data_IF_157369651808
#
_entry.id   IF_157369651808
#
_cell.length_a   1.000
_cell.length_b   1.000
_cell.length_c   1.000
_cell.angle_alpha   90.00
_cell.angle_beta   90.00
_cell.angle_gamma   90.00
#
_symmetry.space_group_name_H-M   'P 1'
#
loop_
_entity.id
_entity.type
_entity.pdbx_description
1 polymer ?
#
# COMPACT_ATOMS: atom_id res chain seq x y z
N UNK A 1 14.36 1.36 -15.48
CA UNK A 1 14.61 -0.24 -15.08
C UNK A 1 13.70 -1.15 -15.93
N UNK A 2 12.65 -0.72 -16.00
CA UNK A 2 12.07 -1.33 -17.42
C UNK A 2 11.55 0.06 -18.60
N UNK A 3 10.98 -0.52 -19.72
CA UNK A 3 10.32 0.29 -20.73
C UNK A 3 9.59 2.42 -20.21
N UNK A 4 9.04 1.32 -19.11
CA UNK A 4 8.00 2.55 -18.33
C UNK A 4 8.96 3.89 -17.82
N UNK A 5 9.93 3.80 -17.58
CA UNK A 5 10.55 4.50 -16.69
C UNK A 5 11.20 5.70 -18.18
N UNK A 6 10.51 5.63 -19.41
CA UNK A 6 10.75 6.31 -20.53
C UNK A 6 9.44 6.61 -20.81
N UNK A 7 8.83 7.88 -20.63
CA UNK A 7 7.22 8.07 -21.01
C UNK A 7 7.27 9.04 -21.84
N UNK A 8 6.41 9.40 -22.46
CA UNK A 8 5.68 10.42 -23.49
C UNK A 8 4.73 11.64 -22.97
N UNK A 9 4.83 12.86 -22.66
CA UNK A 9 4.05 13.45 -22.01
C UNK A 9 3.71 14.90 -23.16
N UNK A 10 2.76 15.11 -22.82
CA UNK A 10 2.36 16.91 -23.75
C UNK A 10 2.79 18.03 -22.92
N UNK A 11 3.88 18.89 -23.57
CA UNK A 11 4.26 19.84 -22.52
C UNK A 11 3.48 20.98 -22.18
N UNK A 12 2.99 21.22 -20.82
CA UNK A 12 2.08 22.26 -20.53
C UNK A 12 3.15 23.53 -20.04
N UNK A 13 2.90 24.64 -20.79
CA UNK A 13 3.94 25.57 -19.91
C UNK A 13 3.21 26.35 -18.53
N UNK A 14 4.42 26.46 -18.02
CA UNK A 14 4.50 26.72 -16.48
C UNK A 14 5.52 27.90 -16.69
N UNK A 15 4.86 28.63 -14.98
CA UNK A 15 6.30 29.57 -14.39
C UNK A 15 6.63 28.66 -13.52
N UNK A 16 8.26 28.46 -13.53
CA UNK A 16 9.11 27.96 -12.71
C UNK A 16 10.14 27.36 -13.57
N UNK A 17 11.16 27.01 -12.62
CA UNK A 17 12.55 26.16 -12.88
C UNK A 17 12.33 24.70 -12.76
N UNK A 18 10.85 24.04 -12.23
CA UNK A 18 10.73 22.54 -11.62
C UNK A 18 9.91 21.78 -12.81
N UNK A 19 10.30 20.60 -13.05
CA UNK A 19 8.83 19.94 -13.73
C UNK A 19 7.86 19.46 -12.88
N UNK A 20 6.76 19.63 -13.09
CA UNK A 20 5.70 19.03 -12.89
C UNK A 20 5.27 17.58 -14.06
N UNK A 21 4.86 16.63 -12.71
CA UNK A 21 4.84 15.51 -13.02
C UNK A 21 3.40 15.03 -12.45
N UNK A 22 2.88 14.01 -13.50
CA UNK A 22 1.52 13.27 -12.64
C UNK A 22 1.64 12.75 -11.80
N UNK A 23 1.12 12.64 -10.64
CA UNK A 23 0.81 11.79 -9.26
C UNK A 23 0.97 9.60 -9.76
N UNK A 24 0.17 9.90 -10.69
CA UNK A 24 -0.13 8.48 -11.00
C UNK A 24 1.35 7.60 -11.70
N UNK A 25 1.55 8.64 -12.38
CA UNK A 25 3.03 8.04 -13.14
C UNK A 25 3.89 7.83 -12.29
N UNK A 26 4.30 8.64 -10.98
CA UNK A 26 5.82 8.55 -10.17
C UNK A 26 6.03 7.02 -9.79
N UNK A 27 5.12 5.71 -9.57
CA UNK A 27 5.57 4.73 -9.40
C UNK A 27 5.72 3.79 -10.79
N UNK A 28 5.61 4.39 -11.98
CA UNK A 28 6.30 3.97 -12.79
C UNK A 28 7.49 4.33 -12.81
N UNK A 29 7.83 5.63 -12.71
CA UNK A 29 9.41 6.07 -12.73
C UNK A 29 9.80 5.54 -11.43
N UNK A 30 9.67 5.27 -10.31
CA UNK A 30 9.51 5.01 -8.75
C UNK A 30 10.69 6.29 -8.15
N UNK A 31 9.59 7.46 -8.91
CA UNK A 31 10.20 8.87 -8.60
C UNK A 31 9.80 9.07 -6.62
N UNK A 32 10.54 9.69 -6.38
CA UNK A 32 9.10 10.81 -5.35
C UNK A 32 9.82 12.64 -5.16
N UNK A 33 9.34 13.69 -4.39
CA UNK A 33 9.30 14.74 -4.31
C UNK A 33 10.26 15.17 -3.43
N UNK A 34 11.71 14.11 -3.32
CA UNK A 34 12.41 14.61 -1.71
C UNK A 34 13.78 15.54 -3.09
N UNK A 35 13.43 15.25 -3.65
CA UNK A 35 15.22 16.25 -4.76
C UNK A 35 15.09 15.28 -5.76
N UNK A 36 14.52 14.71 -6.35
CA UNK A 36 14.92 13.78 -7.63
C UNK A 36 14.69 14.28 -8.75
N UNK A 37 15.39 14.72 -9.94
CA UNK A 37 15.61 14.90 -10.87
C UNK A 37 15.39 14.49 -11.90
N UNK A 38 14.60 14.87 -13.42
CA UNK A 38 13.92 14.17 -14.42
C UNK A 38 14.60 14.76 -15.40
N UNK A 39 15.53 13.91 -16.49
CA UNK A 39 16.19 14.50 -18.03
C UNK A 39 14.48 14.46 -18.55
N UNK A 40 14.17 15.36 -19.89
CA UNK A 40 13.79 15.78 -20.55
C UNK A 40 14.63 15.54 -21.92
N UNK A 41 13.95 15.22 -23.14
CA UNK A 41 14.11 14.67 -24.42
C UNK A 41 13.11 15.46 -25.58
N UNK A 42 13.50 16.17 -26.50
CA UNK A 42 12.64 16.67 -27.15
C UNK A 42 12.77 15.68 -28.49
N UNK A 43 11.65 14.90 -29.03
CA UNK A 43 12.02 14.15 -30.59
C UNK A 43 11.32 15.69 -31.43
N UNK A 44 12.42 15.10 -32.38
CA UNK A 44 12.75 16.34 -33.26
C UNK A 44 12.41 15.41 -34.68
N UNK A 45 12.68 14.52 -35.01
CA UNK A 45 12.01 13.55 -36.44
C UNK A 45 10.33 13.41 -36.01
N UNK A 46 9.86 13.56 -37.68
CA UNK A 46 8.69 13.33 -38.07
C UNK A 46 8.14 11.83 -37.50
N UNK A 47 8.98 11.01 -37.49
CA UNK A 47 8.72 9.38 -36.98
C UNK A 47 8.73 9.05 -35.60
N UNK A 48 9.96 9.78 -34.67
CA UNK A 48 10.20 10.13 -33.55
C UNK A 48 8.93 10.43 -32.85
N UNK A 49 8.38 12.02 -33.14
CA UNK A 49 6.77 12.52 -32.71
C UNK A 49 6.24 11.43 -32.94
N UNK A 50 6.01 10.75 -33.34
CA UNK A 50 4.65 10.19 -34.00
C UNK A 50 4.92 8.64 -32.86
N UNK A 51 6.21 7.99 -32.82
CA UNK A 51 6.62 6.72 -32.05
C UNK A 51 6.16 7.50 -30.37
N UNK A 52 6.61 8.56 -30.08
CA UNK A 52 6.07 9.12 -29.36
C UNK A 52 5.12 9.20 -28.72
N UNK A 53 4.07 9.96 -29.29
CA UNK A 53 2.31 9.61 -29.40
C UNK A 53 2.00 8.32 -29.16
N UNK A 54 2.13 7.53 -30.29
CA UNK A 54 1.96 6.24 -30.51
C UNK A 54 2.18 5.29 -29.42
N UNK A 55 3.42 5.29 -29.42
CA UNK A 55 3.81 3.77 -28.32
C UNK A 55 4.70 4.35 -26.65
N UNK A 56 4.78 5.50 -26.94
CA UNK A 56 5.16 5.56 -25.26
C UNK A 56 4.69 7.02 -24.81
N UNK A 57 3.06 6.66 -25.11
CA UNK A 57 2.29 7.98 -24.59
C UNK A 57 1.90 7.40 -23.28
N UNK A 58 2.10 7.80 -21.65
CA UNK A 58 1.37 7.78 -20.52
C UNK A 58 0.44 7.14 -20.92
N UNK A 59 -1.08 7.15 -21.26
CA UNK A 59 -2.09 7.35 -21.42
C UNK A 59 -1.91 5.43 -22.10
N UNK A 60 -0.81 5.15 -22.70
CA UNK A 60 -0.83 3.91 -23.34
C UNK A 60 -0.16 2.80 -22.45
N UNK A 61 0.24 3.65 -21.69
CA UNK A 61 1.55 2.62 -20.74
C UNK A 61 0.95 2.51 -19.17
N UNK A 62 -0.25 1.91 -19.32
CA UNK A 62 -0.66 1.87 -17.93
C UNK A 62 -0.85 0.80 -17.41
N UNK A 63 -0.14 -0.21 -17.86
CA UNK A 63 -0.18 -1.76 -17.57
C UNK A 63 1.70 -2.37 -17.38
N UNK A 64 1.80 -3.16 -16.21
CA UNK A 64 3.46 -3.57 -16.42
C UNK A 64 3.66 -4.47 -17.15
N UNK A 65 4.38 -4.65 -18.23
CA UNK A 65 4.56 -5.56 -19.34
C UNK A 65 5.18 -6.89 -19.03
N UNK A 66 5.36 -7.01 -17.68
CA UNK A 66 5.54 -8.62 -16.92
C UNK A 66 4.27 -9.19 -16.29
N UNK A 67 3.75 -8.67 -15.60
CA UNK A 67 2.68 -8.90 -15.21
C UNK A 67 1.09 -8.57 -15.52
N UNK A 68 0.89 -7.89 -16.79
CA UNK A 68 -0.40 -7.44 -16.95
C UNK A 68 -1.46 -6.46 -15.73
N UNK A 69 -0.95 -6.47 -14.84
CA UNK A 69 -1.48 -5.84 -13.57
C UNK A 69 -0.87 -3.78 -13.98
N UNK A 70 -2.06 -3.29 -13.79
CA UNK A 70 -2.04 -1.79 -13.80
C UNK A 70 -0.71 -1.31 -12.46
N UNK A 71 -0.21 -0.13 -13.25
CA UNK A 71 0.85 0.62 -12.65
C UNK A 71 0.55 1.93 -12.04
N UNK A 72 -0.34 2.29 -12.64
CA UNK A 72 -0.85 3.58 -12.69
C UNK A 72 -2.42 3.13 -12.12
N UNK A 73 -1.96 3.16 -10.66
CA UNK A 73 -3.20 2.87 -9.96
C UNK A 73 -2.61 3.90 -8.55
N UNK A 74 -4.15 4.64 -7.79
CA UNK A 74 -3.95 5.64 -6.71
C UNK A 74 -3.05 5.28 -5.50
N UNK A 75 -2.52 5.99 -5.11
CA UNK A 75 -1.21 5.67 -4.13
C UNK A 75 -1.60 6.49 -3.16
N UNK A 76 -0.95 6.30 -1.98
CA UNK A 76 -0.88 7.20 -0.80
C UNK A 76 -2.26 8.08 -0.07
N UNK A 77 -2.63 9.10 -0.59
CA UNK A 77 -3.40 10.04 0.01
C UNK A 77 -4.78 9.93 -0.87
N UNK A 78 -4.17 9.57 -1.81
CA UNK A 78 -5.90 9.35 -3.04
C UNK A 78 -6.47 8.01 -2.29
N UNK A 79 -5.69 6.77 -2.07
CA UNK A 79 -6.14 6.13 -1.37
C UNK A 79 -6.65 6.30 -0.05
N UNK A 80 -6.24 7.24 0.96
CA UNK A 80 -7.01 7.66 2.33
C UNK A 80 -7.84 8.58 1.81
N UNK A 81 -8.20 9.02 0.72
CA UNK A 81 -9.40 9.66 0.94
C UNK A 81 -10.34 8.66 0.59
N UNK A 82 -9.89 8.21 -1.03
CA UNK A 82 -11.06 7.10 -1.35
C UNK A 82 -11.50 5.96 0.21
N UNK A 83 -10.36 5.63 0.93
CA UNK A 83 -10.92 4.85 1.88
C UNK A 83 -12.35 5.65 3.01
N UNK A 84 -11.61 6.96 3.24
CA UNK A 84 -12.50 7.62 4.38
C UNK A 84 -13.40 7.96 3.80
N UNK A 85 -13.63 8.09 2.30
CA UNK A 85 -14.88 8.33 1.86
C UNK A 85 -15.95 7.00 1.90
N UNK A 86 -15.24 5.81 1.75
CA UNK A 86 -16.13 4.64 2.00
C UNK A 86 -16.03 3.81 3.10
N UNK A 87 -15.45 4.65 4.15
CA UNK A 87 -15.66 3.65 5.46
C UNK A 87 -16.71 4.12 6.32
N UNK A 88 -17.78 3.06 6.70
CA UNK A 88 -18.52 3.17 7.41
C UNK A 88 -18.29 3.18 8.98
N UNK A 89 -18.83 4.16 9.81
CA UNK A 89 -19.25 4.07 11.47
C UNK A 89 -20.02 3.56 11.98
N UNK A 90 -20.37 3.14 12.77
CA UNK A 90 -21.76 2.63 13.55
C UNK A 90 -21.37 4.02 14.74
N UNK A 91 -22.86 4.39 14.60
CA UNK A 91 -23.14 5.79 15.39
C UNK A 91 -23.19 6.92 14.73
N UNK A 92 -22.76 6.65 13.45
CA UNK A 92 -22.49 8.12 12.79
C UNK A 92 -23.62 8.99 12.45
N UNK A 93 -23.75 10.59 12.49
CA UNK A 93 -25.39 11.04 12.39
C UNK A 93 -26.12 10.58 10.55
N UNK A 94 -27.01 10.34 11.21
CA UNK A 94 -27.88 10.07 10.58
C UNK A 94 -28.31 8.47 9.99
N UNK A 95 -27.45 7.74 10.80
CA UNK A 95 -27.61 6.05 10.68
C UNK A 95 -28.67 6.16 10.69
N UNK A 96 -29.61 4.59 9.51
CA UNK A 96 -30.66 3.66 9.50
C UNK A 96 -31.63 5.16 8.85
N UNK A 97 -31.39 6.44 8.34
CA UNK A 97 -32.10 7.00 7.53
C UNK A 97 -32.46 6.42 6.30
N UNK A 98 -33.81 6.82 5.61
CA UNK A 98 -34.10 6.28 4.61
C UNK A 98 -34.38 7.87 3.25
N UNK A 99 -34.01 7.35 2.13
CA UNK A 99 -33.75 8.17 0.87
C UNK A 99 -34.42 7.47 -0.23
N UNK A 100 -35.17 8.13 -0.83
CA UNK A 100 -36.12 7.82 -2.31
C UNK A 100 -34.92 7.45 -3.49
N UNK A 101 -33.51 8.55 -3.22
CA UNK A 101 -32.81 8.40 -4.71
C UNK A 101 -31.61 8.53 -3.70
N UNK A 102 -30.49 8.55 -4.75
CA UNK A 102 -29.10 9.18 -4.70
C UNK A 102 -29.47 10.21 -4.52
N UNK A 103 -29.82 11.61 -5.37
CA UNK A 103 -29.71 12.82 -5.11
C UNK A 103 -30.00 13.47 -3.64
N UNK A 104 -31.23 12.52 -3.00
CA UNK A 104 -31.79 13.08 -1.58
C UNK A 104 -30.93 12.42 -0.42
N UNK A 105 -30.19 11.70 -0.65
CA UNK A 105 -28.80 11.24 -0.18
C UNK A 105 -27.93 11.98 -0.01
N UNK A 106 -27.34 12.97 -1.26
CA UNK A 106 -26.55 13.62 -1.33
C UNK A 106 -26.86 14.73 -0.88
N UNK A 107 -28.25 15.41 -1.53
CA UNK A 107 -28.62 16.94 -0.78
C UNK A 107 -28.89 16.34 0.52
N UNK A 108 -29.23 15.70 1.51
CA UNK A 108 -29.10 15.40 3.45
C UNK A 108 -27.61 15.74 3.76
N UNK A 109 -26.12 14.90 2.81
CA UNK A 109 -25.25 15.25 3.36
C UNK A 109 -24.84 16.84 2.97
N UNK A 110 -25.03 17.25 1.90
CA UNK A 110 -24.48 18.65 1.29
C UNK A 110 -25.13 19.70 2.59
N UNK A 111 -26.26 19.49 2.78
CA UNK A 111 -27.14 20.45 4.55
C UNK A 111 -26.96 19.98 5.67
N UNK A 112 -26.00 19.19 5.83
CA UNK A 112 -24.73 18.49 7.07
C UNK A 112 -26.23 17.85 7.80
N UNK A 113 -26.72 17.34 7.11
CA UNK A 113 -28.75 16.53 7.98
C UNK A 113 -27.68 14.56 8.08
N UNK A 114 -26.86 14.34 7.11
CA UNK A 114 -26.56 13.22 7.29
C UNK A 114 -24.35 13.16 6.95
N UNK A 115 -23.45 12.02 7.87
CA UNK A 115 -21.66 12.50 7.65
C UNK A 115 -21.99 11.24 6.55
N UNK A 116 -20.74 11.20 6.18
CA UNK A 116 -20.45 10.59 4.68
C UNK A 116 -20.03 9.11 5.23
N UNK A 117 -19.79 8.80 6.48
CA UNK A 117 -19.75 7.70 7.10
C UNK A 117 -20.91 6.78 7.70
N UNK A 118 -22.26 7.61 7.43
CA UNK A 118 -23.57 6.80 7.73
C UNK A 118 -23.78 6.13 7.06
N UNK A 119 -24.10 4.84 7.73
CA UNK A 119 -25.12 3.71 6.95
C UNK A 119 -26.15 4.07 6.56
N UNK A 120 -26.94 4.17 5.63
CA UNK A 120 -28.22 5.02 5.09
C UNK A 120 -28.85 3.58 4.02
N UNK A 121 -30.19 3.72 4.50
CA UNK A 121 -31.18 3.40 3.05
C UNK A 121 -31.36 3.65 1.98
N UNK A 122 -31.00 3.50 1.29
CA UNK A 122 -31.28 4.58 -0.60
C UNK A 122 -32.65 3.25 -1.54
N UNK A 123 -33.03 3.92 -1.64
CA UNK A 123 -34.08 3.32 -2.96
C UNK A 123 -32.98 3.04 -4.36
N UNK A 124 -32.79 2.06 -4.89
CA UNK A 124 -32.09 1.70 -5.70
C UNK A 124 -32.46 2.23 -6.92
N UNK A 125 -31.90 2.82 -7.73
CA UNK A 125 -31.94 3.74 -9.52
C UNK A 125 -32.56 2.65 -10.65
N UNK A 126 -32.32 0.86 -9.79
CA UNK A 126 -33.01 0.08 -11.26
C UNK A 126 -34.72 0.16 -11.31
N UNK A 127 -35.33 0.44 -10.19
CA UNK A 127 -36.69 0.92 -10.57
C UNK A 127 -37.53 -0.71 -10.13
N UNK A 128 -36.93 -1.60 -9.20
CA UNK A 128 -37.22 -2.44 -9.06
C UNK A 128 -37.32 -2.69 -7.50
N UNK A 129 -37.37 -1.38 -7.03
CA UNK A 129 -37.85 -0.92 -5.48
C UNK A 129 -36.51 -1.69 -4.46
N UNK A 130 -35.81 -2.29 -4.38
CA UNK A 130 -35.18 -3.15 -3.78
C UNK A 130 -34.23 -1.61 -3.01
N UNK A 131 -33.91 -1.63 -1.45
CA UNK A 131 -33.36 -0.52 -0.38
C UNK A 131 -32.03 -1.77 -0.34
N UNK A 132 -31.15 -0.48 -1.06
CA UNK A 132 -29.32 -0.64 -0.98
C UNK A 132 -28.88 -0.30 0.70
N UNK A 133 -28.54 -0.92 1.18
CA UNK A 133 -27.87 -0.39 2.44
C UNK A 133 -26.59 0.02 1.60
N UNK A 134 -25.90 1.17 2.31
CA UNK A 134 -25.10 2.21 1.43
C UNK A 134 -24.52 3.24 2.80
N UNK A 135 -23.83 3.83 2.04
CA UNK A 135 -23.26 5.46 2.80
C UNK A 135 -23.08 6.19 1.85
N UNK A 136 -23.37 6.98 2.35
CA UNK A 136 -23.60 9.17 1.25
C UNK A 136 -22.29 9.08 0.76
N UNK A 137 -20.79 9.03 1.50
CA UNK A 137 -19.78 8.84 0.47
C UNK A 137 -19.43 7.67 -0.11
N UNK A 138 -20.18 6.55 -0.41
CA UNK A 138 -20.21 5.06 -1.70
C UNK A 138 -20.84 6.18 -2.38
N UNK A 139 -22.12 6.34 -2.06
CA UNK A 139 -22.27 7.44 -3.29
C UNK A 139 -21.95 7.98 -4.41
N UNK A 140 -21.19 9.20 -3.34
CA UNK A 140 -20.41 9.72 -4.40
C UNK A 140 -19.10 9.52 -5.28
N UNK A 141 -18.70 8.90 -4.31
CA UNK A 141 -17.61 7.38 -4.88
C UNK A 141 -17.90 6.80 -6.09
N UNK A 142 -19.27 6.32 -6.23
CA UNK A 142 -20.09 5.52 -7.47
C UNK A 142 -20.23 6.96 -8.87
N UNK A 143 -20.74 7.99 -8.00
CA UNK A 143 -20.69 9.29 -8.96
C UNK A 143 -19.62 8.98 -10.05
N UNK A 144 -18.56 9.26 -10.23
CA UNK A 144 -17.60 9.43 -10.66
C UNK A 144 -16.83 8.38 -11.21
N UNK A 145 -17.56 7.10 -11.23
CA UNK A 145 -17.43 5.67 -11.81
C UNK A 145 -18.31 5.84 -13.04
N UNK A 146 -18.09 5.25 -14.31
CA UNK A 146 -18.80 5.33 -15.17
C UNK A 146 -20.17 4.42 -15.47
N UNK A 147 -20.51 4.62 -16.11
CA UNK A 147 -22.47 4.24 -15.68
C UNK A 147 -22.27 2.00 -15.65
N UNK A 148 -21.49 1.63 -16.48
CA UNK A 148 -20.98 -0.02 -16.31
C UNK A 148 -20.59 -0.23 -15.26
N UNK A 149 -19.46 0.22 -14.35
CA UNK A 149 -19.29 0.01 -12.95
C UNK A 149 -19.62 0.45 -11.59
N UNK A 150 -21.15 1.28 -11.78
CA UNK A 150 -21.85 1.85 -10.87
C UNK A 150 -21.97 1.19 -9.75
N UNK A 151 -22.20 1.32 -8.31
CA UNK A 151 -22.28 0.60 -7.15
C UNK A 151 -21.62 -0.43 -6.98
N UNK A 152 -20.37 -0.18 -6.77
CA UNK A 152 -19.18 -0.65 -5.77
C UNK A 152 -19.40 -0.41 -4.02
N UNK A 153 -19.92 -1.31 -3.79
CA UNK A 153 -20.73 -1.28 -2.20
C UNK A 153 -19.78 -1.96 -1.30
N UNK A 154 -18.21 -1.51 -1.24
CA UNK A 154 -16.99 -2.21 -0.46
C UNK A 154 -16.69 -0.90 -0.13
N UNK A 155 -15.44 -1.24 1.14
CA UNK A 155 -14.27 0.09 1.29
C UNK A 155 -13.64 -0.03 0.34
N UNK A 156 -12.87 0.93 0.02
CA UNK A 156 -12.16 1.15 -1.06
C UNK A 156 -10.27 1.01 -0.86
N UNK A 157 -9.76 0.14 -0.17
CA UNK A 157 -8.66 -0.04 0.08
C UNK A 157 -7.76 0.03 -1.37
N UNK A 158 -6.18 -0.17 -1.29
CA UNK A 158 -5.39 0.25 -1.93
C UNK A 158 -5.78 -1.03 -3.09
N UNK A 159 -6.04 -2.47 -2.35
CA UNK A 159 -5.94 -3.49 -3.51
C UNK A 159 -7.44 -3.32 -3.98
N UNK A 160 -8.55 -3.09 -3.83
CA UNK A 160 -9.66 -2.95 -4.39
C UNK A 160 -9.45 -1.97 -5.42
N UNK A 161 -9.04 -0.73 -5.00
CA UNK A 161 -8.63 0.03 -6.47
C UNK A 161 -8.23 -0.56 -7.14
N UNK A 162 -7.00 -0.89 -6.70
CA UNK A 162 -6.12 -1.55 -8.17
C UNK A 162 -7.10 -2.42 -8.64
N UNK A 163 -7.72 -3.33 -8.29
CA UNK A 163 -8.91 -4.40 -8.96
C UNK A 163 -9.94 -3.21 -10.28
N UNK A 164 -10.27 -2.03 -9.54
CA UNK A 164 -11.36 -1.29 -9.87
C UNK A 164 -10.50 -0.71 -11.30
N UNK A 165 -9.39 -0.36 -11.36
CA UNK A 165 -8.29 -0.28 -11.96
C UNK A 165 -8.65 -1.02 -13.53
N UNK A 166 -7.72 -2.31 -13.31
CA UNK A 166 -8.14 -3.44 -13.76
C UNK A 166 -9.19 -4.26 -14.39
N UNK A 167 -10.11 -3.52 -13.81
CA UNK A 167 -11.45 -4.12 -14.44
C UNK A 167 -12.10 -3.15 -15.69
N UNK A 168 -11.94 -1.67 -15.00
CA UNK A 168 -11.71 -0.62 -16.18
C UNK A 168 -10.70 -0.51 -16.79
N UNK A 169 -10.19 -1.13 -17.01
CA UNK A 169 -9.00 -1.47 -18.72
C UNK A 169 -9.65 -2.50 -19.07
N UNK A 170 -9.62 -3.12 -18.87
CA UNK A 170 -10.51 -4.43 -19.50
C UNK A 170 -11.70 -4.33 -20.32
N UNK A 171 -12.61 -3.63 -19.97
CA UNK A 171 -14.17 -3.34 -20.20
C UNK A 171 -13.76 -2.29 -21.19
N UNK A 172 -13.38 -1.04 -20.53
CA UNK A 172 -13.65 0.33 -21.38
C UNK A 172 -11.94 0.81 -22.07
N UNK A 173 -11.24 -0.08 -22.09
CA UNK A 173 -9.73 0.18 -22.67
C UNK A 173 -8.91 1.49 -21.46
N UNK A 174 -8.61 1.88 -22.20
CA UNK A 174 -7.29 2.86 -21.49
C UNK A 174 -7.85 4.69 -21.70
N UNK A 175 -8.71 5.10 -22.57
CA UNK A 175 -8.95 6.47 -22.50
C UNK A 175 -10.13 6.60 -21.64
N UNK A 176 -11.38 5.84 -21.18
CA UNK A 176 -11.89 5.91 -20.24
C UNK A 176 -11.62 5.76 -19.22
N UNK A 177 -10.31 4.83 -18.81
CA UNK A 177 -9.78 4.45 -17.87
C UNK A 177 -9.07 5.36 -17.02
N UNK A 178 -8.58 6.00 -18.28
CA UNK A 178 -7.51 7.40 -17.65
C UNK A 178 -8.87 8.75 -17.05
N UNK A 179 -9.37 8.79 -17.58
CA UNK A 179 -10.93 9.98 -17.48
C UNK A 179 -11.09 9.51 -16.06
N UNK A 180 -11.13 7.42 -15.73
CA UNK A 180 -11.43 7.38 -14.22
C UNK A 180 -10.74 7.54 -13.14
N UNK A 181 -9.44 7.19 -13.43
CA UNK A 181 -8.07 7.80 -12.69
C UNK A 181 -8.35 9.06 -12.07
N UNK A 182 -8.06 10.14 -13.09
CA UNK A 182 -7.62 11.46 -12.98
C UNK A 182 -9.45 11.95 -12.08
N UNK A 183 -10.44 11.58 -12.11
CA UNK A 183 -11.61 11.76 -11.64
C UNK A 183 -11.43 11.24 -9.97
N UNK A 184 -10.89 10.16 -9.82
CA UNK A 184 -10.66 9.64 -8.59
C UNK A 184 -9.43 10.23 -8.11
N UNK A 185 -8.29 10.86 -8.93
CA UNK A 185 -7.31 11.41 -7.98
C UNK A 185 -7.70 13.15 -7.46
N UNK A 186 -9.10 13.66 -8.38
CA UNK A 186 -9.12 14.71 -7.64
C UNK A 186 -10.37 14.27 -6.45
N UNK A 187 -11.24 13.27 -6.67
CA UNK A 187 -11.79 12.99 -5.14
C UNK A 187 -11.10 12.63 -4.20
N UNK A 188 -10.13 11.40 -4.29
CA UNK A 188 -9.13 11.23 -3.65
C UNK A 188 -8.29 12.34 -2.50
N UNK A 189 -8.35 13.12 -3.69
CA UNK A 189 -7.57 14.24 -2.66
C UNK A 189 -8.25 15.24 -2.11
N UNK A 190 -9.58 15.50 -2.63
CA UNK A 190 -10.18 16.40 -1.76
C UNK A 190 -10.87 15.95 -0.92
N UNK A 191 -11.27 14.72 -0.94
CA UNK A 191 -11.20 13.69 0.42
C UNK A 191 -10.28 13.64 1.87
N UNK A 192 -9.48 13.71 1.56
CA UNK A 192 -8.29 13.27 1.86
C UNK A 192 -7.73 14.45 2.68
N UNK A 193 -8.20 15.54 2.17
CA UNK A 193 -7.99 17.30 2.46
C UNK A 193 -9.35 17.08 3.83
N UNK A 194 -10.83 16.99 3.35
CA UNK A 194 -11.61 16.95 3.94
C UNK A 194 -11.56 15.96 5.43
N UNK A 195 -10.91 15.05 5.45
CA UNK A 195 -10.99 13.77 5.96
C UNK A 195 -10.03 14.34 7.45
N UNK A 196 -8.82 15.40 7.47
CA UNK A 196 -8.47 16.16 8.56
C UNK A 196 -7.45 14.68 9.36
N UNK A 197 -7.44 14.41 8.27
CA UNK A 197 -6.38 13.07 9.09
C UNK A 197 -4.80 13.61 8.98
N UNK A 198 -4.62 13.40 10.61
CA UNK A 198 -3.14 14.15 11.08
C UNK A 198 -2.82 12.88 11.65
N UNK A 199 -1.26 13.17 12.80
CA UNK A 199 -0.66 11.62 13.41
C UNK A 199 -0.26 13.03 14.43
N UNK A 200 -0.89 12.53 16.16
CA UNK A 200 -0.22 13.12 16.97
C UNK A 200 0.78 11.98 17.70
N UNK A 201 1.09 12.36 18.53
CA UNK A 201 1.82 11.39 19.43
C UNK A 201 0.92 10.67 20.06
N UNK A 202 0.03 11.39 20.84
CA UNK A 202 -0.83 10.68 21.67
C UNK A 202 -2.05 9.29 20.88
N UNK A 203 -1.90 9.98 19.21
CA UNK A 203 -2.38 8.58 18.52
C UNK A 203 -1.55 7.60 18.78
N UNK A 204 -0.63 7.07 19.47
CA UNK A 204 0.12 6.25 19.28
C UNK A 204 -0.06 6.05 20.83
N UNK A 205 -0.43 5.46 20.97
CA UNK A 205 -1.30 4.60 22.06
C UNK A 205 -0.25 3.33 22.60
N UNK A 206 0.38 3.63 23.88
CA UNK A 206 1.30 2.25 24.67
C UNK A 206 0.47 1.31 25.02
N UNK A 207 -0.09 0.09 24.75
CA UNK A 207 -1.21 -0.92 25.48
C UNK A 207 -0.73 -1.12 26.76
N UNK A 208 -1.30 -0.95 27.59
CA UNK A 208 -1.19 -1.38 29.25
C UNK A 208 -1.05 -2.66 29.39
N UNK A 209 -1.19 -3.97 28.75
CA UNK A 209 -1.22 -5.09 29.13
C UNK A 209 0.55 -5.22 28.22
N UNK A 210 1.60 -4.16 27.66
CA UNK A 210 2.65 -4.32 27.12
C UNK A 210 3.64 -4.82 28.13
N UNK A 211 3.65 -4.65 29.81
CA UNK A 211 4.23 -4.51 30.66
C UNK A 211 4.19 -5.97 31.73
N UNK A 212 2.95 -6.46 31.44
CA UNK A 212 2.95 -7.73 31.66
C UNK A 212 3.22 -8.86 31.04
N UNK A 213 2.86 -8.86 29.06
CA UNK A 213 3.40 -9.37 28.72
C UNK A 213 5.16 -9.92 28.12
N UNK A 214 5.89 -8.65 28.83
CA UNK A 214 7.35 -8.31 28.88
C UNK A 214 7.96 -9.31 29.81
N UNK A 215 6.76 -8.86 31.35
CA UNK A 215 7.01 -9.86 32.64
C UNK A 215 7.26 -11.53 32.21
N UNK A 216 5.57 -11.67 31.66
CA UNK A 216 5.74 -13.30 30.88
C UNK A 216 7.27 -13.38 30.61
N UNK A 217 7.57 -12.80 29.51
CA UNK A 217 8.60 -13.17 28.79
C UNK A 217 9.81 -13.32 29.57
N UNK A 218 10.24 -12.25 30.63
CA UNK A 218 11.25 -12.59 31.39
C UNK A 218 10.97 -14.17 32.32
N UNK A 219 10.47 -13.95 33.01
CA UNK A 219 9.53 -15.65 33.37
C UNK A 219 10.49 -16.54 33.05
N UNK A 220 9.57 -16.57 31.77
CA UNK A 220 10.12 -17.97 30.53
C UNK A 220 11.39 -18.31 29.96
N UNK A 221 12.13 -17.04 29.95
CA UNK A 221 13.92 -16.84 29.47
C UNK A 221 14.44 -17.21 30.66
N UNK A 222 14.08 -17.03 32.15
CA UNK A 222 14.73 -17.33 33.03
C UNK A 222 14.70 -18.48 33.92
N UNK A 223 13.44 -19.17 32.96
CA UNK A 223 13.26 -20.90 33.40
C UNK A 223 14.45 -21.31 32.74
N UNK A 224 14.67 -21.13 30.92
CA UNK A 224 15.59 -21.83 30.02
C UNK A 224 16.74 -21.44 30.76
N UNK A 225 17.33 -20.11 30.94
CA UNK A 225 18.36 -20.10 31.64
C UNK A 225 18.53 -20.67 33.15
N UNK A 226 17.80 -21.05 34.00
CA UNK A 226 17.80 -22.16 35.00
C UNK A 226 18.24 -23.44 34.28
N UNK A 227 17.81 -23.92 33.53
CA UNK A 227 17.64 -25.55 32.51
C UNK A 227 19.50 -25.22 32.11
N UNK A 228 19.60 -24.25 31.41
CA UNK A 228 20.99 -24.54 31.06
C UNK A 228 21.84 -24.29 32.08
N UNK A 229 21.91 -23.53 33.40
CA UNK A 229 22.72 -23.40 34.60
C UNK A 229 22.83 -24.29 35.10
N UNK A 230 21.56 -25.72 35.18
CA UNK A 230 21.15 -27.00 35.88
C UNK A 230 22.00 -28.03 35.12
N UNK A 231 22.60 -27.42 33.26
CA UNK A 231 22.98 -28.67 32.01
C UNK A 231 22.11 -29.14 31.70
N UNK A 232 20.59 -28.87 31.88
CA UNK A 232 20.01 -29.69 31.29
C UNK A 232 19.50 -29.62 29.37
N UNK A 233 19.99 -28.83 29.29
CA UNK A 233 19.60 -28.23 27.67
C UNK A 233 20.93 -27.54 27.30
N UNK A 234 21.27 -27.84 26.10
CA UNK A 234 22.57 -27.18 25.18
C UNK A 234 22.27 -25.46 25.17
N UNK A 235 23.29 -24.80 24.68
CA UNK A 235 23.60 -23.51 24.81
C UNK A 235 22.86 -23.40 23.12
N UNK A 236 22.80 -24.07 22.30
CA UNK A 236 22.35 -24.05 20.80
C UNK A 236 20.35 -23.92 21.09
N UNK A 237 20.20 -24.51 21.91
CA UNK A 237 18.47 -25.08 22.51
C UNK A 237 18.30 -23.57 23.67
N UNK A 238 19.29 -23.38 24.25
CA UNK A 238 19.30 -21.97 25.14
C UNK A 238 18.58 -20.57 24.02
N UNK A 239 19.46 -20.79 22.87
CA UNK A 239 19.72 -19.70 22.21
C UNK A 239 18.18 -19.69 21.27
N UNK A 240 17.63 -21.37 20.94
CA UNK A 240 16.45 -21.14 19.78
C UNK A 240 15.49 -20.71 20.61
N UNK A 241 15.22 -21.72 22.15
CA UNK A 241 14.31 -21.16 22.97
C UNK A 241 14.04 -19.72 23.30
N UNK A 242 15.11 -18.91 23.32
CA UNK A 242 15.40 -17.84 23.93
C UNK A 242 14.60 -16.91 22.82
N UNK A 243 15.22 -17.12 21.48
CA UNK A 243 14.52 -16.18 19.93
C UNK A 243 12.81 -16.91 20.12
N UNK A 244 12.36 -17.88 20.22
CA UNK A 244 11.22 -18.49 20.05
C UNK A 244 10.32 -17.69 21.12
N UNK A 245 10.61 -17.04 22.53
CA UNK A 245 9.68 -16.77 23.33
C UNK A 245 9.54 -15.45 23.17
N UNK A 246 10.58 -14.76 22.51
CA UNK A 246 10.70 -13.65 21.93
C UNK A 246 9.99 -13.12 20.45
N UNK A 247 10.08 -13.85 20.25
CA UNK A 247 8.56 -14.25 19.06
C UNK A 247 7.75 -14.14 19.29
N UNK A 248 7.06 -14.89 19.85
CA UNK A 248 5.83 -14.99 20.41
C UNK A 248 5.64 -14.11 21.19
N UNK A 249 6.39 -13.14 22.19
CA UNK A 249 6.12 -12.05 23.03
C UNK A 249 5.55 -11.21 21.63
N UNK A 250 6.12 -10.86 20.98
CA UNK A 250 6.48 -9.48 20.19
C UNK A 250 5.24 -9.53 19.33
N UNK A 251 4.66 -10.79 18.93
CA UNK A 251 4.19 -11.31 18.70
C UNK A 251 2.28 -10.83 19.00
N UNK A 252 2.30 -11.44 20.28
CA UNK A 252 1.12 -11.19 21.62
C UNK A 252 1.11 -9.81 21.54
N UNK A 253 2.52 -8.92 21.75
CA UNK A 253 1.99 -7.26 21.43
C UNK A 253 1.69 -7.16 20.42
N UNK A 254 2.13 -7.61 19.17
CA UNK A 254 1.27 -6.55 17.46
C UNK A 254 -0.01 -7.26 17.88
N UNK A 255 -0.41 -8.25 18.16
CA UNK A 255 -2.24 -8.57 18.05
C UNK A 255 -2.77 -7.44 19.11
N UNK A 256 -2.25 -7.39 20.38
CA UNK A 256 -2.82 -6.52 21.07
C UNK A 256 -3.01 -4.70 20.39
N UNK A 257 -1.80 -4.67 20.13
CA UNK A 257 -1.92 -3.02 19.69
C UNK A 257 -2.70 -3.21 18.40
N UNK A 258 -3.05 -4.30 17.50
CA UNK A 258 -3.77 -3.79 16.40
C UNK A 258 -5.31 -3.97 17.12
N UNK A 259 -5.70 -4.36 18.52
CA UNK A 259 -6.90 -4.52 18.72
C UNK A 259 -7.36 -3.31 19.40
N UNK A 260 -6.23 -2.59 20.36
CA UNK A 260 -6.23 -1.33 20.98
C UNK A 260 -6.31 -0.12 20.14
N UNK A 261 -5.93 0.04 19.08
CA UNK A 261 -5.96 0.87 17.83
C UNK A 261 -7.32 1.73 17.51
N UNK A 262 -7.37 2.95 17.73
CA UNK A 262 -8.86 2.69 17.07
C UNK A 262 -9.14 3.21 15.86
N UNK A 263 -10.18 2.49 15.47
CA UNK A 263 -10.49 1.82 13.93
C UNK A 263 -10.78 3.19 13.12
N UNK A 264 -10.78 3.91 13.55
CA UNK A 264 -11.16 5.51 12.80
C UNK A 264 -10.48 6.40 13.37
N UNK A 265 -9.14 5.85 13.77
CA UNK A 265 -8.27 7.07 14.32
C UNK A 265 -7.28 7.22 13.14
N UNK A 266 -6.56 7.84 12.89
CA UNK A 266 -5.45 8.33 11.79
C UNK A 266 -4.50 7.19 11.00
N UNK A 267 -4.00 7.21 12.16
CA UNK A 267 -2.74 5.71 11.90
C UNK A 267 -3.56 4.18 11.73
N UNK A 268 -4.63 3.53 12.24
CA UNK A 268 -4.95 2.89 11.73
C UNK A 268 -5.39 2.84 10.64
N UNK A 269 -6.31 4.01 9.92
CA UNK A 269 -6.82 4.51 8.50
C UNK A 269 -5.76 4.53 7.75
N UNK A 270 -4.40 4.83 7.92
CA UNK A 270 -3.00 4.67 7.03
C UNK A 270 -2.90 3.60 6.66
N UNK A 271 -2.72 2.78 7.93
CA UNK A 271 -2.01 1.15 7.26
C UNK A 271 -3.29 0.08 7.16
N UNK A 272 -4.35 0.32 7.47
CA UNK A 272 -5.33 -0.58 7.07
C UNK A 272 -5.73 -0.06 4.99
N UNK A 273 -6.05 1.18 5.08
CA UNK A 273 -6.31 1.17 3.87
C UNK A 273 -4.96 0.89 2.88
N UNK A 274 -4.01 0.70 3.13
CA UNK A 274 -2.60 0.54 2.73
C UNK A 274 -2.39 1.60 1.84
N UNK A 275 -2.43 3.01 2.31
CA UNK A 275 -2.28 4.57 2.03
C UNK A 275 -0.74 4.39 2.08
N UNK A 276 -0.26 4.59 3.65
CA UNK A 276 0.95 4.47 3.88
C UNK A 276 0.99 3.78 5.69
N UNK A 277 2.38 3.01 5.26
CA UNK A 277 2.61 2.48 6.71
C UNK A 277 2.03 0.81 6.88
N UNK A 278 2.77 -0.19 7.89
CA UNK A 278 2.03 -1.32 7.96
C UNK A 278 1.96 -1.52 9.34
N UNK A 279 1.17 -2.78 10.09
CA UNK A 279 0.97 -3.11 11.31
C UNK A 279 2.25 -3.02 12.11
N UNK A 280 3.04 -3.84 11.16
CA UNK A 280 5.21 -3.59 12.11
C UNK A 280 5.58 -2.71 11.94
N UNK A 281 5.34 -1.39 11.35
CA UNK A 281 5.40 -0.12 11.56
C UNK A 281 5.04 0.48 12.74
N UNK A 282 3.95 -0.03 12.77
CA UNK A 282 2.98 0.67 14.33
C UNK A 282 3.38 -0.05 15.80
N UNK A 283 3.88 -1.32 15.33
CA UNK A 283 4.45 -2.30 16.13
C UNK A 283 5.79 -1.32 16.84
N UNK A 284 6.86 -0.83 16.07
CA UNK A 284 7.76 -0.47 16.49
C UNK A 284 7.39 0.90 16.87
N UNK A 285 6.59 1.68 17.00
CA UNK A 285 6.23 2.77 17.48
C UNK A 285 5.93 3.35 18.96
N UNK A 286 4.65 1.74 18.75
CA UNK A 286 3.79 1.84 20.39
C UNK A 286 3.76 0.41 20.87
N UNK A 287 4.89 -0.47 20.35
CA UNK A 287 4.93 -1.40 20.96
C UNK A 287 6.13 -2.23 21.18
N UNK A 288 6.84 -2.56 20.74
CA UNK A 288 8.64 -3.31 21.03
C UNK A 288 9.29 -3.05 20.00
N UNK A 289 10.71 -2.88 19.89
CA UNK A 289 11.22 -3.00 18.42
C UNK A 289 11.40 -4.48 18.04
N UNK A 290 11.63 -5.06 19.04
CA UNK A 290 11.83 -6.97 19.04
C UNK A 290 13.72 -7.14 19.00
N UNK A 291 13.67 -8.38 18.08
CA UNK A 291 15.01 -9.08 17.89
C UNK A 291 15.87 -8.40 16.94
N UNK A 292 16.78 -8.28 17.09
CA UNK A 292 17.75 -7.38 16.18
C UNK A 292 18.92 -8.40 15.54
N UNK A 293 19.87 -7.98 14.47
CA UNK A 293 20.62 -8.72 13.25
C UNK A 293 22.07 -7.81 14.16
N UNK A 294 22.74 -8.87 14.26
CA UNK A 294 24.56 -8.88 14.56
C UNK A 294 24.92 -8.48 13.14
N UNK A 295 25.80 -7.72 12.76
CA UNK A 295 26.95 -7.68 11.82
C UNK A 295 27.00 -9.18 10.83
N UNK A 296 27.29 -10.07 11.68
CA UNK A 296 27.49 -11.62 11.11
C UNK A 296 26.08 -12.29 10.57
N UNK A 297 24.98 -11.81 11.61
CA UNK A 297 23.67 -12.24 10.65
C UNK A 297 23.05 -12.54 11.49
N UNK A 298 23.64 -13.15 12.66
CA UNK A 298 22.93 -13.90 13.90
C UNK A 298 22.10 -13.00 14.28
N UNK A 299 20.97 -13.33 15.20
CA UNK A 299 19.96 -12.62 15.64
C UNK A 299 20.96 -12.21 17.23
N UNK A 300 20.53 -11.11 18.12
CA UNK A 300 20.64 -11.23 19.08
C UNK A 300 19.44 -11.19 19.93
N UNK A 301 20.21 -12.43 21.08
CA UNK A 301 19.26 -12.84 22.14
C UNK A 301 18.77 -11.95 22.94
N UNK A 302 19.09 -10.44 23.44
CA UNK A 302 18.58 -9.65 24.10
C UNK A 302 17.78 -8.79 22.93
N UNK A 303 16.46 -8.99 23.22
CA UNK A 303 15.35 -7.62 22.20
C UNK A 303 15.28 -6.54 23.00
N UNK A 304 15.38 -5.17 22.10
CA UNK A 304 14.98 -4.22 22.15
C UNK A 304 13.42 -3.99 22.67
N UNK A 305 13.17 -4.04 24.26
CA UNK A 305 11.95 -3.83 24.98
C UNK A 305 11.30 -2.78 24.71
N UNK A 306 11.94 -1.30 24.61
CA UNK A 306 11.57 -0.26 24.35
C UNK A 306 11.38 0.05 22.66
N UNK A 307 9.84 1.07 22.53
CA UNK A 307 9.57 1.40 21.84
C UNK A 307 9.58 3.02 21.16
N UNK A 308 9.25 3.58 20.16
CA UNK A 308 9.77 4.79 19.51
C UNK A 308 9.20 5.83 20.38
N UNK A 309 8.11 5.60 20.75
CA UNK A 309 6.90 6.43 21.81
C UNK A 309 7.82 6.75 23.00
N UNK A 310 8.46 5.58 23.79
CA UNK A 310 8.78 5.89 25.04
C UNK A 310 10.49 6.14 25.11
N UNK A 311 11.26 5.74 23.92
CA UNK A 311 12.54 6.03 23.86
C UNK A 311 13.71 5.21 23.97
N UNK A 312 14.67 5.12 23.50
CA UNK A 312 15.58 4.22 23.43
C UNK A 312 16.45 4.27 24.42
N UNK A 313 16.97 3.03 24.87
CA UNK A 313 18.46 3.65 26.26
C UNK A 313 19.62 3.66 25.09
N UNK A 314 20.71 3.75 24.87
CA UNK A 314 21.66 4.08 24.82
C UNK A 314 22.46 2.82 23.86
N UNK A 315 22.37 1.80 24.99
CA UNK A 315 22.47 0.22 24.28
C UNK A 315 21.29 -0.05 23.44
N UNK A 316 20.35 -0.36 23.49
CA UNK A 316 19.25 -0.27 22.66
C UNK A 316 19.37 -0.01 21.31
N UNK A 317 19.39 1.54 21.26
CA UNK A 317 19.49 2.52 20.12
C UNK A 317 21.51 1.69 19.94
N UNK A 318 22.12 1.81 20.11
CA UNK A 318 23.28 1.36 19.33
C UNK A 318 23.07 -0.03 18.64
N UNK A 319 22.81 -1.42 19.53
CA UNK A 319 22.45 -2.66 19.05
C UNK A 319 21.43 -2.38 17.70
N UNK A 320 20.59 -1.16 17.47
CA UNK A 320 19.72 -0.73 15.99
C UNK A 320 20.50 -0.38 15.17
N UNK A 321 21.33 0.11 15.73
CA UNK A 321 22.57 0.69 14.51
C UNK A 321 23.11 -0.58 13.35
N UNK A 322 23.32 -1.50 13.92
CA UNK A 322 24.14 -2.65 13.14
C UNK A 322 22.84 -2.78 12.11
N UNK A 323 21.70 -3.19 12.24
CA UNK A 323 21.33 -3.99 11.51
C UNK A 323 20.29 -2.85 10.00
N UNK A 324 20.49 -1.45 10.89
CA UNK A 324 20.00 -0.49 10.12
C UNK A 324 21.09 -0.17 9.11
N UNK A 325 22.64 0.38 9.49
CA UNK A 325 23.72 0.10 8.61
C UNK A 325 23.88 -1.33 7.97
N UNK A 326 23.61 -2.57 7.77
CA UNK A 326 23.70 -3.31 7.44
C UNK A 326 22.91 -3.34 6.23
N UNK A 327 21.18 -2.86 6.45
CA UNK A 327 20.26 -2.92 5.22
C UNK A 327 21.15 -2.30 4.10
N UNK A 328 21.09 -0.47 5.38
CA UNK A 328 21.45 0.15 3.77
C UNK A 328 22.44 -0.17 2.97
N UNK A 329 23.71 -0.82 3.51
CA UNK A 329 24.88 -1.07 3.02
C UNK A 329 24.31 -2.34 2.06
N UNK A 330 23.95 -3.23 2.18
CA UNK A 330 23.02 -4.82 1.31
C UNK A 330 22.53 -4.28 0.12
N UNK A 331 21.26 -2.86 0.57
CA UNK A 331 20.64 -2.34 -0.49
C UNK A 331 21.15 -1.75 -1.78
N UNK A 332 22.55 -1.19 -1.36
CA UNK A 332 23.44 -0.22 -1.98
C UNK A 332 24.10 -1.74 -2.85
N UNK A 333 24.52 -2.60 -2.19
CA UNK A 333 25.58 -3.71 -3.10
C UNK A 333 24.37 -4.69 -4.20
N UNK A 334 22.78 -5.22 -3.25
CA UNK A 334 22.05 -5.73 -4.24
C UNK A 334 21.89 -4.50 -5.50
N UNK A 335 21.79 -3.21 -5.21
CA UNK A 335 21.66 -2.30 -6.82
C UNK A 335 22.43 -2.64 -7.92
N UNK A 336 23.77 -3.19 -7.45
CA UNK A 336 24.66 -3.60 -8.89
C UNK A 336 24.73 -4.97 -9.55
N UNK A 337 24.18 -6.28 -8.32
CA UNK A 337 23.73 -6.89 -8.87
C UNK A 337 22.66 -7.46 -9.80
N UNK A 338 21.98 -6.65 -9.35
CA UNK A 338 20.35 -6.39 -10.11
C UNK A 338 20.90 -6.32 -11.78
N UNK A 339 21.79 -4.78 -11.67
CA UNK A 339 21.59 -4.09 -12.43
C UNK A 339 22.18 -5.22 -13.84
N UNK A 340 23.59 -6.20 -13.07
CA UNK A 340 24.59 -6.65 -13.95
C UNK A 340 23.43 -8.00 -14.14
N UNK A 341 22.35 -9.06 -13.56
CA UNK A 341 21.74 -9.61 -13.88
C UNK A 341 20.66 -9.62 -15.11
N UNK A 342 19.94 -8.19 -14.89
CA UNK A 342 19.65 -7.49 -16.79
C UNK A 342 20.08 -7.37 -17.42
N UNK A 343 21.19 -7.03 -17.47
CA UNK A 343 22.63 -6.83 -18.48
C UNK A 343 22.59 -8.07 -19.09
N UNK A 344 22.80 -9.20 -18.69
CA UNK A 344 23.13 -10.66 -19.00
C UNK A 344 21.77 -11.51 -19.49
N UNK A 345 20.65 -10.84 -19.10
CA UNK A 345 19.54 -11.00 -19.90
C UNK A 345 19.41 -10.29 -20.94
N UNK A 346 19.48 -9.34 -20.70
CA UNK A 346 19.33 -8.57 -22.22
C UNK A 346 20.08 -8.99 -23.73
N UNK A 347 21.88 -9.48 -23.14
CA UNK A 347 22.57 -9.54 -24.19
C UNK A 347 22.78 -10.85 -24.81
N UNK A 348 21.86 -12.22 -23.52
CA UNK A 348 20.89 -13.11 -24.72
C UNK A 348 19.77 -13.19 -25.32
N UNK A 349 19.24 -11.97 -24.62
CA UNK A 349 17.54 -12.07 -24.92
C UNK A 349 17.34 -10.80 -26.45
N UNK A 350 18.29 -10.37 -26.75
CA UNK A 350 18.19 -9.04 -27.11
C UNK A 350 17.16 -9.28 -28.78
N UNK A 351 17.96 -10.52 -29.39
CA UNK A 351 17.59 -10.87 -30.45
C UNK A 351 16.14 -11.71 -30.81
N UNK A 352 15.67 -11.96 -29.95
CA UNK A 352 14.43 -12.78 -29.67
C UNK A 352 13.08 -11.75 -29.95
N UNK A 353 12.76 -11.67 -31.34
CA UNK A 353 11.55 -10.83 -31.80
C UNK A 353 10.63 -11.60 -32.55
N UNK A 354 9.48 -11.23 -32.49
CA UNK A 354 7.99 -11.98 -32.67
C UNK A 354 8.47 -11.46 -34.39
N UNK A 355 8.42 -12.17 -35.31
CA UNK A 355 8.63 -12.57 -36.68
C UNK A 355 7.44 -12.96 -37.20
N UNK A 356 6.81 -13.75 -36.85
CA UNK A 356 5.29 -14.90 -37.25
C UNK A 356 3.89 -14.45 -36.74
N UNK A 357 3.11 -14.67 -37.26
CA UNK A 357 1.92 -14.73 -36.47
C UNK A 357 1.35 -16.08 -35.71
N UNK A 358 1.67 -17.46 -36.92
CA UNK A 358 1.51 -18.42 -36.39
C UNK A 358 2.48 -19.80 -36.85
N UNK A 359 3.13 -20.20 -36.18
CA UNK A 359 4.22 -21.38 -36.66
C UNK A 359 3.74 -22.63 -36.59
N UNK A 360 2.40 -22.89 -36.68
CA UNK A 360 1.68 -24.14 -36.95
C UNK A 360 1.79 -25.51 -36.31
N UNK A 361 2.73 -25.40 -35.05
CA UNK A 361 3.03 -26.16 -34.54
C UNK A 361 2.33 -27.07 -33.57
N UNK A 362 2.13 -28.07 -33.65
CA UNK A 362 1.21 -28.93 -32.24
C UNK A 362 1.85 -29.20 -30.80
N UNK A 363 3.32 -29.01 -30.73
CA UNK A 363 3.92 -28.77 -29.55
C UNK A 363 3.57 -27.96 -28.46
N UNK A 364 3.50 -28.25 -27.57
CA UNK A 364 3.42 -27.32 -26.00
C UNK A 364 4.20 -27.61 -24.54
N UNK A 365 3.65 -26.95 -23.77
CA UNK A 365 3.84 -27.57 -22.41
C UNK A 365 2.49 -27.25 -21.40
N UNK A 366 2.06 -28.37 -20.31
CA UNK A 366 0.89 -29.15 -19.85
C UNK A 366 1.12 -27.89 -19.07
N UNK A 367 0.51 -27.07 -18.38
CA UNK A 367 0.05 -26.42 -17.01
C UNK A 367 -1.08 -26.85 -16.56
N UNK A 368 0.02 -27.05 -15.10
CA UNK A 368 -0.95 -27.65 -13.96
C UNK A 368 -0.99 -26.89 -12.69
N UNK A 369 -2.05 -26.49 -12.14
CA UNK A 369 -2.31 -25.60 -11.14
C UNK A 369 -1.38 -26.45 -9.67
N UNK A 370 -0.71 -26.24 -9.35
CA UNK A 370 0.61 -26.64 -8.37
C UNK A 370 0.03 -26.67 -7.05
N UNK A 371 -1.47 -26.50 -6.85
CA UNK A 371 -1.85 -26.10 -5.37
C UNK A 371 -2.90 -27.82 -5.40
N UNK A 372 -3.25 -28.84 -6.64
CA UNK A 372 -3.81 -29.70 -6.56
C UNK A 372 -3.48 -31.26 -7.08
N UNK A 373 -1.77 -30.81 -6.26
CA UNK A 373 -0.72 -32.05 -6.32
C UNK A 373 -0.09 -32.25 -4.97
#
# INVERSE_FOLDING_TARGET
LHRLSVQAFEPVLIDGSAIQIHPLVCAAFNADFDGDQMAVHVPLSRAAVREAREQMLSLKNMLLPSCGEPVMTPTLDMVLGCYYLTNIKKGAKGEGKKFKGFEDARLAYELGLISLDAEIEVGGSNGNGEVLKTSAGRIIFNEVLPLEFRFRNRVMDKGALKRLVADCYRLLGYEATANVLDNLKKLGFEYATKSGTTIAASDVEVPKSKAKLLEEGDERVAVIESQFNRGLITDDERYSKTIEVWTEVTDKITETISQSLDRYGGVYMMATSGAKGNISQIRQMAGMRGLMTDPAGRIIDFPIKASFREGLSVMEYFMSTHGARKGLADTALRTSNAGYLTRRLIDVAQDVIISEEDCGSDDGIFLADRKRA
#
